data_IF_446325665631
#
_entry.id   IF_446325665631
#
_cell.length_a   1.000
_cell.length_b   1.000
_cell.length_c   1.000
_cell.angle_alpha   90.00
_cell.angle_beta   90.00
_cell.angle_gamma   90.00
#
_symmetry.space_group_name_H-M   'P 1'
#
loop_
_entity.id
_entity.type
_entity.pdbx_description
1 polymer ?
#
# COMPACT_ATOMS: atom_id res chain seq x y z
N UNK A 1 -10.75 11.99 13.67
CA UNK A 1 -10.18 11.73 12.42
C UNK A 1 -10.66 13.01 11.53
N UNK A 2 -9.03 13.92 10.90
CA UNK A 2 -9.83 14.90 9.78
C UNK A 2 -10.41 14.61 8.41
N UNK A 3 -11.75 15.55 8.82
CA UNK A 3 -12.55 15.64 7.42
C UNK A 3 -11.66 15.50 6.31
N UNK A 4 -11.17 14.51 5.19
CA UNK A 4 -11.04 14.97 4.03
C UNK A 4 -11.74 15.62 3.11
N UNK A 5 -10.82 16.32 2.74
CA UNK A 5 -11.53 17.41 1.78
C UNK A 5 -11.93 16.78 0.45
N UNK A 6 -13.50 17.37 0.37
CA UNK A 6 -14.20 16.37 -0.69
C UNK A 6 -13.82 16.24 -2.43
N UNK A 7 -12.94 15.21 -2.93
CA UNK A 7 -12.57 15.33 -4.16
C UNK A 7 -13.27 15.93 -5.63
N UNK A 8 -14.38 16.07 -5.50
CA UNK A 8 -15.43 16.69 -6.52
C UNK A 8 -15.06 18.09 -6.01
N UNK A 9 -14.39 19.05 -4.89
CA UNK A 9 -14.31 20.11 -4.60
C UNK A 9 -13.27 20.97 -4.90
N UNK A 10 -12.07 19.92 -5.38
CA UNK A 10 -10.46 20.24 -5.60
C UNK A 10 -10.74 21.39 -6.86
N UNK A 11 -10.85 22.61 -7.24
CA UNK A 11 -10.95 23.19 -7.97
C UNK A 11 -9.22 23.04 -9.12
N UNK A 12 -9.99 22.68 -10.64
CA UNK A 12 -9.00 22.83 -11.76
C UNK A 12 -8.51 21.28 -11.31
N UNK A 13 -6.99 21.13 -12.07
CA UNK A 13 -6.64 19.82 -12.06
C UNK A 13 -7.15 18.53 -12.25
N UNK A 14 -8.37 18.79 -13.97
CA UNK A 14 -8.95 17.94 -14.24
C UNK A 14 -7.89 16.16 -14.69
N UNK A 15 -6.92 16.64 -15.20
CA UNK A 15 -5.68 15.99 -15.59
C UNK A 15 -5.42 14.84 -14.63
N UNK A 16 -5.23 15.45 -13.53
CA UNK A 16 -4.57 14.81 -12.20
C UNK A 16 -5.68 13.91 -11.60
N UNK A 17 -6.94 14.73 -11.38
CA UNK A 17 -8.27 14.09 -10.68
C UNK A 17 -8.62 12.70 -12.04
N UNK A 18 -8.40 12.87 -13.13
CA UNK A 18 -8.85 11.76 -14.51
C UNK A 18 -7.65 10.71 -14.39
N UNK A 19 -6.23 10.95 -14.02
CA UNK A 19 -5.65 9.99 -14.29
C UNK A 19 -5.61 8.97 -12.72
N UNK A 20 -5.85 9.56 -11.65
CA UNK A 20 -6.04 8.98 -10.50
C UNK A 20 -7.11 8.12 -10.27
N UNK A 21 -8.43 8.72 -10.91
CA UNK A 21 -9.88 7.74 -11.54
C UNK A 21 -9.17 6.95 -12.20
N UNK A 22 -8.48 6.42 -13.18
CA UNK A 22 -7.93 5.83 -14.06
C UNK A 22 -7.23 4.51 -13.22
N UNK A 23 -6.36 5.12 -12.72
CA UNK A 23 -5.65 4.04 -11.92
C UNK A 23 -6.56 3.44 -11.20
N UNK A 24 -7.14 4.08 -10.13
CA UNK A 24 -8.24 3.74 -8.90
C UNK A 24 -9.31 2.57 -9.66
N UNK A 25 -9.17 2.15 -11.25
CA UNK A 25 -10.32 1.28 -11.47
C UNK A 25 -8.98 0.26 -12.25
N UNK A 26 -8.19 0.95 -12.81
CA UNK A 26 -7.32 -0.21 -13.13
C UNK A 26 -5.65 0.01 -12.72
N UNK A 27 -5.43 -0.23 -11.97
CA UNK A 27 -3.75 -0.04 -11.24
C UNK A 27 -3.02 -0.64 -12.19
N UNK A 28 -3.20 -1.74 -13.26
CA UNK A 28 -2.27 -2.01 -14.34
C UNK A 28 -1.87 -1.12 -15.18
N UNK A 29 -2.99 0.00 -15.22
CA UNK A 29 -2.12 1.10 -16.19
C UNK A 29 -1.13 1.38 -16.06
N UNK A 30 -0.91 1.69 -14.75
CA UNK A 30 0.70 1.73 -13.92
C UNK A 30 0.62 3.01 -12.97
N UNK A 31 1.58 3.37 -12.34
CA UNK A 31 1.67 4.65 -11.35
C UNK A 31 1.36 6.04 -12.44
N UNK A 32 0.85 6.85 -11.50
CA UNK A 32 0.53 8.00 -11.88
C UNK A 32 1.66 9.26 -11.30
N UNK A 33 2.21 9.63 -12.15
CA UNK A 33 3.38 10.47 -11.92
C UNK A 33 2.84 12.45 -11.84
N UNK A 34 2.90 12.69 -11.14
CA UNK A 34 1.91 13.87 -10.85
C UNK A 34 3.20 15.04 -10.45
N UNK A 35 3.04 16.29 -11.93
CA UNK A 35 4.32 17.13 -11.69
C UNK A 35 3.27 18.69 -11.22
N UNK A 36 4.06 19.30 -10.58
CA UNK A 36 3.92 20.48 -9.59
C UNK A 36 4.62 20.64 -8.58
N UNK A 37 4.24 22.24 -8.28
CA UNK A 37 5.32 22.65 -6.93
C UNK A 37 4.80 22.26 -5.89
N UNK A 38 5.34 22.59 -4.59
CA UNK A 38 4.57 22.40 -3.48
C UNK A 38 3.30 23.14 -2.98
N UNK A 39 2.12 22.74 -2.41
CA UNK A 39 1.01 23.62 -1.82
C UNK A 39 0.09 23.62 -3.14
N UNK A 40 0.15 22.54 -4.36
CA UNK A 40 -0.75 22.48 -5.51
C UNK A 40 -1.59 21.27 -4.78
N UNK A 41 -1.62 21.00 -3.86
CA UNK A 41 -2.77 19.90 -3.30
C UNK A 41 -2.71 18.55 -3.89
N UNK A 42 -1.38 18.06 -4.49
CA UNK A 42 -1.16 16.59 -4.69
C UNK A 42 -1.94 15.46 -4.10
N UNK A 43 -1.21 15.40 -3.09
CA UNK A 43 -1.79 14.52 -2.19
C UNK A 43 -2.81 14.63 -1.25
N UNK A 44 -3.75 15.80 -1.26
CA UNK A 44 -5.16 16.21 -1.11
C UNK A 44 -6.18 15.63 -2.09
N UNK A 45 -5.40 15.31 -3.26
CA UNK A 45 -6.50 14.65 -4.38
C UNK A 45 -6.49 13.34 -4.43
N UNK A 46 -5.25 12.88 -3.54
CA UNK A 46 -4.89 11.27 -3.55
C UNK A 46 -5.53 10.94 -2.20
N UNK A 47 -5.51 11.60 -1.43
CA UNK A 47 -6.45 11.64 0.69
C UNK A 47 -8.12 11.51 0.17
N UNK A 48 -8.65 12.68 -0.68
CA UNK A 48 -9.78 13.14 -1.20
C UNK A 48 -10.14 11.75 -2.01
N UNK A 49 -10.23 11.32 -2.84
CA UNK A 49 -10.22 10.07 -3.43
C UNK A 49 -10.30 9.23 -2.40
N UNK A 50 -9.10 8.92 -1.92
CA UNK A 50 -9.55 7.37 -1.30
C UNK A 50 -10.38 7.53 0.30
N UNK A 51 -11.11 8.58 0.85
CA UNK A 51 -12.25 8.99 1.40
C UNK A 51 -13.44 8.80 0.98
N UNK A 52 -13.43 9.22 -0.42
CA UNK A 52 -14.43 8.51 -1.37
C UNK A 52 -14.81 7.22 -1.39
N UNK A 53 -13.67 6.44 -1.72
CA UNK A 53 -14.04 5.14 -1.79
C UNK A 53 -14.80 3.89 -1.00
N UNK A 54 -15.55 3.32 -1.50
CA UNK A 54 -16.03 2.05 -0.25
C UNK A 54 -15.33 1.73 0.65
N UNK A 55 -15.43 1.68 2.12
CA UNK A 55 -14.97 0.99 2.89
C UNK A 55 -14.48 -0.33 2.28
N UNK A 56 -13.00 -0.84 2.21
CA UNK A 56 -12.71 -2.02 2.06
C UNK A 56 -13.36 -3.12 3.37
N UNK A 57 -13.34 -4.57 3.01
CA UNK A 57 -13.16 -5.60 4.21
C UNK A 57 -12.01 -6.53 4.51
N UNK A 58 -11.87 -6.19 5.63
CA UNK A 58 -10.25 -7.12 6.10
C UNK A 58 -10.33 -7.65 6.67
N UNK A 59 -9.83 -8.57 6.70
CA UNK A 59 -9.61 -9.99 7.90
C UNK A 59 -8.84 -9.66 8.75
N UNK A 60 -9.73 -9.68 10.11
CA UNK A 60 -9.44 -8.87 11.63
C UNK A 60 -7.87 -9.14 11.96
N UNK A 61 -7.01 -8.37 12.40
CA UNK A 61 -5.80 -8.56 12.42
C UNK A 61 -4.81 -9.19 11.39
N UNK A 62 -5.09 -9.02 10.38
CA UNK A 62 -4.20 -9.13 9.14
C UNK A 62 -3.38 -8.04 8.89
N UNK A 63 -2.12 -8.03 9.35
CA UNK A 63 -1.43 -6.86 9.15
C UNK A 63 -1.15 -6.40 7.31
N UNK A 64 -1.55 -7.25 6.64
CA UNK A 64 -1.94 -6.94 5.22
C UNK A 64 -3.18 -6.32 4.42
N UNK A 65 -3.97 -6.25 5.02
CA UNK A 65 -5.58 -5.92 4.72
C UNK A 65 -6.30 -6.88 4.17
N UNK A 66 -5.85 -8.15 4.01
CA UNK A 66 -6.61 -9.13 3.21
C UNK A 66 -8.61 -9.23 2.96
N UNK A 67 -8.71 -9.88 1.76
CA UNK A 67 -9.79 -9.56 1.99
C UNK A 67 -10.48 -11.03 2.58
N UNK A 68 -11.23 -10.89 3.25
CA UNK A 68 -12.25 -11.84 4.03
C UNK A 68 -12.65 -12.84 3.05
N UNK A 69 -13.56 -12.48 1.83
CA UNK A 69 -13.77 -12.87 0.66
C UNK A 69 -13.03 -13.48 -0.75
N UNK A 70 -11.63 -12.97 -0.63
CA UNK A 70 -10.59 -13.40 -1.26
C UNK A 70 -10.27 -14.88 -1.42
N UNK A 71 -10.26 -15.64 -2.33
CA UNK A 71 -9.30 -16.90 -2.22
C UNK A 71 -8.40 -16.80 -2.98
N UNK A 72 -7.34 -15.96 -3.74
CA UNK A 72 -6.39 -15.90 -4.37
C UNK A 72 -5.76 -14.55 -4.07
N UNK A 73 -4.54 -14.79 -4.32
CA UNK A 73 -3.91 -13.05 -4.10
C UNK A 73 -3.73 -12.42 -2.21
N UNK A 74 -4.18 -13.77 -1.62
CA UNK A 74 -4.21 -12.90 -0.35
C UNK A 74 -2.73 -14.04 0.95
N UNK A 75 -2.36 -13.07 1.37
CA UNK A 75 -0.90 -13.27 2.51
C UNK A 75 -0.96 -14.62 2.73
N UNK A 76 0.09 -15.50 3.47
CA UNK A 76 0.27 -16.61 4.01
C UNK A 76 -0.75 -17.47 4.86
N UNK A 77 -0.91 -16.18 6.12
CA UNK A 77 -1.29 -16.25 7.02
C UNK A 77 -2.72 -16.75 6.58
N UNK A 78 -3.55 -16.16 5.95
CA UNK A 78 -5.11 -15.90 5.20
C UNK A 78 -5.32 -17.16 4.76
N UNK A 79 -4.49 -17.96 4.02
CA UNK A 79 -3.88 -18.64 2.63
C UNK A 79 -4.61 -20.13 3.68
N UNK A 80 -3.46 -20.37 4.86
CA UNK A 80 -3.52 -21.16 5.48
C UNK A 80 -5.28 -21.71 5.90
N UNK A 81 -5.90 -19.98 6.61
CA UNK A 81 -6.89 -20.49 7.02
C UNK A 81 -8.15 -20.58 6.06
N UNK A 82 -7.61 -20.37 5.03
CA UNK A 82 -8.70 -20.32 3.44
C UNK A 82 -9.88 -21.45 4.01
N UNK A 83 -9.52 -22.93 4.13
CA UNK A 83 -10.30 -24.18 4.62
C UNK A 83 -11.33 -24.11 5.77
N UNK A 84 -11.22 -23.11 6.37
CA UNK A 84 -11.88 -22.50 7.75
C UNK A 84 -13.33 -21.40 7.42
N UNK A 85 -14.51 -21.75 7.20
CA UNK A 85 -15.64 -20.98 6.89
C UNK A 85 -15.13 -19.39 6.46
N UNK A 86 -16.45 -18.57 6.42
CA UNK A 86 -16.34 -17.47 5.59
C UNK A 86 -15.83 -16.81 6.75
N UNK A 87 -14.36 -15.56 6.45
CA UNK A 87 -13.96 -14.93 7.75
C UNK A 87 -14.81 -13.82 7.85
N UNK A 88 -15.08 -13.78 9.42
CA UNK A 88 -15.90 -12.36 9.57
C UNK A 88 -14.95 -10.63 9.16
N UNK A 89 -15.14 -10.04 8.06
CA UNK A 89 -14.41 -8.87 7.80
C UNK A 89 -14.93 -7.71 8.92
N UNK A 90 -13.99 -6.71 9.05
CA UNK A 90 -14.18 -5.42 9.77
C UNK A 90 -13.90 -4.72 8.47
N UNK A 91 -14.71 -3.64 8.75
CA UNK A 91 -15.12 -2.24 7.83
C UNK A 91 -13.90 -1.18 8.26
N UNK A 92 -12.70 -0.97 7.45
CA UNK A 92 -11.82 0.13 7.08
C UNK A 92 -12.01 0.76 6.08
N UNK A 93 -11.45 2.07 6.36
CA UNK A 93 -11.00 2.86 4.75
C UNK A 93 -10.46 2.45 4.15
N UNK A 94 -10.04 3.03 2.93
CA UNK A 94 -8.88 2.65 1.72
C UNK A 94 -7.84 3.06 2.22
N UNK A 95 -6.23 2.33 2.65
CA UNK A 95 -5.25 2.92 3.25
C UNK A 95 -4.93 4.00 2.15
N UNK A 96 -4.13 4.98 2.75
CA UNK A 96 -3.13 6.08 2.25
C UNK A 96 -1.58 5.83 2.95
N UNK A 97 -0.88 5.39 2.09
CA UNK A 97 0.07 5.58 2.92
C UNK A 97 1.26 6.83 2.34
N UNK A 98 2.34 7.45 2.68
CA UNK A 98 3.13 8.38 2.38
C UNK A 98 4.35 7.70 2.72
N UNK A 99 5.38 7.57 1.36
CA UNK A 99 6.56 6.91 1.61
C UNK A 99 7.70 8.36 1.57
N UNK A 100 8.42 8.38 2.86
CA UNK A 100 8.80 9.46 3.53
C UNK A 100 10.33 9.15 2.38
N UNK A 101 10.95 10.72 1.88
CA UNK A 101 12.37 10.42 1.53
C UNK A 101 13.44 9.43 1.63
N UNK A 102 13.37 9.69 3.04
CA UNK A 102 14.49 8.66 4.24
C UNK A 102 13.86 7.47 4.36
N UNK A 103 13.38 6.89 3.72
CA UNK A 103 13.27 5.29 4.04
C UNK A 103 13.95 4.93 3.40
N UNK A 104 14.52 3.87 4.32
CA UNK A 104 14.68 2.92 4.06
C UNK A 104 14.41 1.51 3.41
N UNK A 105 14.98 0.94 2.72
CA UNK A 105 14.52 -0.26 2.25
C UNK A 105 13.73 -1.61 2.67
N UNK A 106 14.05 -1.56 4.15
CA UNK A 106 13.35 -2.71 5.26
C UNK A 106 12.23 -2.08 6.26
N UNK A 107 12.24 -0.20 6.12
CA UNK A 107 10.69 0.17 6.19
C UNK A 107 10.22 -0.19 4.72
N UNK A 108 10.39 0.17 3.78
CA UNK A 108 9.37 0.16 2.86
C UNK A 108 8.67 -1.43 2.73
N UNK A 109 9.99 -2.62 2.29
CA UNK A 109 9.22 -3.89 2.05
C UNK A 109 9.22 -4.88 3.29
N UNK A 110 9.56 -4.41 4.29
CA UNK A 110 9.57 -4.81 5.82
C UNK A 110 10.57 -5.71 6.05
N UNK A 111 11.17 -6.06 7.25
CA UNK A 111 12.24 -6.04 7.30
C UNK A 111 11.72 -7.66 8.80
N UNK A 112 12.89 -8.47 9.31
CA UNK A 112 13.17 -9.13 10.31
C UNK A 112 12.95 -8.46 11.12
N UNK A 113 12.54 -8.61 12.76
CA UNK A 113 12.62 -7.81 13.75
C UNK A 113 13.39 -9.08 14.70
N UNK A 114 14.53 -7.99 14.39
CA UNK A 114 16.08 -8.54 15.06
C UNK A 114 15.97 -8.70 16.88
N UNK A 115 15.11 -7.72 17.25
CA UNK A 115 14.77 -7.27 18.51
C UNK A 115 13.81 -8.83 19.27
N UNK A 116 13.23 -9.17 18.66
CA UNK A 116 12.28 -10.37 18.97
C UNK A 116 12.82 -11.96 18.87
N UNK A 117 14.16 -11.09 17.42
CA UNK A 117 15.04 -12.35 17.21
C UNK A 117 15.80 -12.86 17.90
N UNK A 118 16.49 -11.65 18.51
CA UNK A 118 17.71 -11.83 20.13
C UNK A 118 17.01 -12.05 20.96
N UNK A 119 15.84 -11.59 21.97
CA UNK A 119 15.55 -11.52 23.08
C UNK A 119 13.97 -12.41 23.32
N UNK A 120 13.26 -13.23 22.46
CA UNK A 120 13.02 -14.63 22.40
C UNK A 120 13.24 -15.36 21.74
N UNK A 121 14.25 -15.07 20.63
CA UNK A 121 14.55 -16.57 19.92
C UNK A 121 13.50 -16.72 18.32
N UNK A 122 12.45 -15.92 18.46
CA UNK A 122 11.79 -15.89 17.49
C UNK A 122 12.05 -14.99 15.92
N UNK A 123 12.13 -15.74 14.95
CA UNK A 123 12.06 -14.77 13.72
C UNK A 123 10.57 -14.27 13.21
N UNK A 124 10.37 -13.42 13.71
CA UNK A 124 9.16 -12.71 13.28
C UNK A 124 9.48 -11.53 12.24
N UNK A 125 8.68 -11.56 11.59
CA UNK A 125 8.76 -10.71 10.11
C UNK A 125 8.02 -9.18 10.82
N UNK A 126 8.40 -8.00 10.08
CA UNK A 126 7.30 -6.18 10.54
C UNK A 126 7.35 -6.16 9.13
N UNK A 127 5.99 -6.06 8.88
CA UNK A 127 5.51 -5.56 7.79
C UNK A 127 5.60 -4.25 7.30
N UNK A 128 6.14 -3.86 6.32
CA UNK A 128 6.54 -2.47 5.99
C UNK A 128 5.65 -1.61 5.06
N UNK A 129 5.84 -0.73 4.26
CA UNK A 129 5.01 0.35 4.21
C UNK A 129 4.41 -0.08 3.06
N UNK A 130 4.62 -1.12 1.94
CA UNK A 130 4.20 -1.81 0.82
C UNK A 130 2.85 -2.71 1.49
N UNK A 131 3.31 -4.06 2.98
CA UNK A 131 1.94 -4.38 3.52
C UNK A 131 1.00 -3.32 4.11
N UNK A 132 1.18 -1.83 4.10
CA UNK A 132 0.05 -1.00 5.16
C UNK A 132 -0.61 -0.60 3.71
N UNK A 133 0.03 -0.28 2.40
CA UNK A 133 -0.65 0.09 1.07
C UNK A 133 -1.38 -0.62 0.23
N UNK A 134 -1.33 -1.89 0.54
CA UNK A 134 -2.25 -3.11 -0.63
C UNK A 134 -3.61 -2.59 0.10
N UNK A 135 -4.54 -3.07 -1.24
CA UNK A 135 -5.44 -2.21 -1.57
C UNK A 135 -5.99 -1.08 -1.10
N UNK A 136 -4.64 0.17 -1.64
CA UNK A 136 -4.94 1.10 -1.46
C UNK A 136 -4.16 2.34 -2.00
N UNK A 137 -3.68 3.20 -1.56
CA UNK A 137 -2.56 4.51 -2.62
C UNK A 137 -1.42 3.84 -1.73
N UNK A 138 -0.19 4.23 -2.74
CA UNK A 138 1.15 4.33 -2.20
C UNK A 138 1.60 5.76 -2.55
N UNK A 139 1.89 7.08 -1.79
CA UNK A 139 1.81 8.39 -1.97
C UNK A 139 3.43 8.38 -2.37
N UNK A 140 4.29 8.49 -3.17
CA UNK A 140 6.03 9.40 -3.08
C UNK A 140 5.64 11.02 -2.84
N UNK A 141 6.16 11.71 -2.05
CA UNK A 141 6.80 13.12 -1.84
C UNK A 141 8.13 13.05 -3.18
N UNK A 142 8.23 13.71 -3.61
CA UNK A 142 9.62 14.36 -3.92
C UNK A 142 10.40 13.31 -4.69
N UNK A 143 9.64 12.61 -5.82
CA UNK A 143 10.27 11.05 -6.28
C UNK A 143 11.21 11.51 -6.81
N UNK A 144 11.52 12.95 -7.08
CA UNK A 144 13.25 12.63 -8.08
C UNK A 144 13.96 12.76 -6.96
N UNK A 145 13.99 12.61 -5.23
CA UNK A 145 14.72 12.78 -4.41
C UNK A 145 15.18 11.12 -3.74
N UNK A 146 14.37 10.32 -4.68
CA UNK A 146 14.08 8.95 -4.08
C UNK A 146 15.49 8.43 -4.57
N UNK A 147 15.86 6.86 -4.18
CA UNK A 147 16.95 6.46 -4.11
C UNK A 147 16.47 5.37 -5.23
N UNK A 148 17.30 5.21 -6.99
CA UNK A 148 16.96 4.48 -7.94
C UNK A 148 16.88 3.00 -7.57
N UNK A 149 17.62 2.57 -6.66
CA UNK A 149 16.84 1.11 -6.11
C UNK A 149 15.55 1.09 -5.84
N UNK A 150 14.95 1.93 -4.86
CA UNK A 150 13.85 2.18 -4.43
C UNK A 150 12.77 2.61 -5.46
N UNK A 151 12.69 2.97 -6.37
CA UNK A 151 12.34 3.42 -7.64
C UNK A 151 12.06 1.90 -8.05
N UNK A 152 13.02 1.01 -8.66
CA UNK A 152 12.55 0.42 -9.16
C UNK A 152 11.43 -0.90 -8.40
N UNK A 153 12.15 -0.96 -6.90
CA UNK A 153 11.42 -2.18 -6.33
C UNK A 153 10.12 -1.82 -6.29
N UNK A 154 9.42 -0.64 -6.36
CA UNK A 154 8.20 0.31 -6.28
C UNK A 154 7.13 0.15 -7.45
N UNK A 155 8.18 -0.09 -9.01
CA UNK A 155 7.39 -0.08 -10.50
C UNK A 155 7.39 -1.18 -9.81
N UNK A 156 8.51 -2.66 -9.90
CA UNK A 156 7.98 -3.78 -9.46
C UNK A 156 7.14 -4.36 -9.06
N UNK A 157 6.91 -3.67 -7.86
CA UNK A 157 5.76 -4.29 -7.25
C UNK A 157 4.61 -4.08 -7.30
N UNK A 158 4.14 -2.29 -7.94
CA UNK A 158 2.91 -1.88 -8.31
C UNK A 158 2.28 -3.02 -9.71
N UNK A 159 3.71 -3.24 -10.91
CA UNK A 159 3.48 -4.10 -11.71
C UNK A 159 2.69 -5.28 -11.26
N UNK A 160 3.53 -6.19 -10.58
CA UNK A 160 3.37 -7.52 -10.03
C UNK A 160 2.28 -7.39 -9.24
N UNK A 161 2.11 -6.90 -8.04
CA UNK A 161 0.93 -6.47 -6.63
C UNK A 161 1.74 -7.57 -5.94
N UNK A 162 2.13 -7.68 -5.85
CA UNK A 162 3.01 -8.95 -4.91
C UNK A 162 4.42 -8.45 -4.26
N UNK A 163 4.71 -8.24 -2.36
CA UNK A 163 5.79 -7.56 -2.55
C UNK A 163 6.72 -9.22 -2.29
N UNK A 164 8.18 -9.35 -2.07
CA UNK A 164 8.62 -10.59 -2.41
C UNK A 164 10.06 -9.91 -1.39
N UNK A 165 10.33 -10.37 -0.54
CA UNK A 165 11.44 -10.28 0.46
C UNK A 165 11.63 -12.08 0.67
N UNK A 166 13.15 -11.62 0.32
CA UNK A 166 14.17 -12.94 0.40
C UNK A 166 15.49 -12.36 0.96
N UNK A 167 15.54 -12.03 2.28
CA UNK A 167 16.25 -11.58 2.92
C UNK A 167 16.64 -12.24 4.76
N UNK A 168 17.91 -12.15 4.91
CA UNK A 168 17.95 -12.15 6.24
C UNK A 168 17.77 -14.05 7.21
N UNK A 169 17.53 -14.85 6.00
CA UNK A 169 17.60 -16.19 5.83
C UNK A 169 15.46 -16.57 6.12
N UNK A 170 15.02 -15.18 5.44
CA UNK A 170 13.72 -15.17 5.26
C UNK A 170 13.24 -15.11 3.80
N UNK A 171 12.09 -16.15 3.33
CA UNK A 171 11.23 -15.62 2.30
C UNK A 171 9.98 -15.55 2.58
N UNK A 172 9.58 -14.29 2.22
CA UNK A 172 8.05 -14.19 2.45
C UNK A 172 7.53 -13.31 1.72
N UNK A 173 6.10 -13.75 1.17
CA UNK A 173 5.87 -12.88 -0.65
C UNK A 173 4.32 -12.85 0.62
N UNK A 174 4.30 -11.44 -0.13
CA UNK A 174 2.37 -11.09 0.28
C UNK A 174 1.67 -9.90 -0.64
N UNK A 175 0.72 -10.04 -0.70
CA UNK A 175 -0.20 -9.25 -1.67
C UNK A 175 0.19 -7.59 -0.90
N UNK A 176 0.36 -6.78 -2.50
CA UNK A 176 1.23 -5.52 -2.45
C UNK A 176 0.35 -4.35 -3.75
N UNK A 177 -0.94 -5.13 -3.77
CA UNK A 177 -1.93 -3.85 -4.70
C UNK A 177 -2.06 -2.38 -4.41
N UNK A 178 -1.63 -1.70 -5.22
CA UNK A 178 -1.97 -0.86 -4.33
C UNK A 178 -1.54 0.37 -6.08
N UNK A 179 -2.09 1.41 -5.81
CA UNK A 179 -2.11 2.50 -6.73
C UNK A 179 -0.80 3.20 -6.43
N UNK A 180 -0.03 3.47 -7.16
CA UNK A 180 1.94 4.46 -7.04
C UNK A 180 1.12 5.48 -7.48
N UNK A 181 1.27 6.86 -6.80
CA UNK A 181 1.10 8.60 -7.07
C UNK A 181 2.54 9.08 -6.59
#
# INVERSE_FOLDING_TARGET
>A
MPIAFPFSAIVAQDEMKRAILVAAVDPLVGGVLVLGDRGTGKSTAVRALAALLPKMQVVPGCAYGCDPAATAGICEQCSAAAGQRVRKGVSVPVPVVDLPLGATEDRVVGALDIERALTQGVKAFEPGLLARANRGFLYVDEVNLLEDHLVDLLIDVAASGENVVERDGLSIRHPARFVLV
#
